data_IF_730685933078
#
_entry.id   IF_730685933078
#
_cell.length_a   1.000
_cell.length_b   1.000
_cell.length_c   1.000
_cell.angle_alpha   90.00
_cell.angle_beta   90.00
_cell.angle_gamma   90.00
#
_symmetry.space_group_name_H-M   'P 1'
#
loop_
_entity.id
_entity.type
_entity.pdbx_description
1 polymer ?
#
# COMPACT_ATOMS: atom_id res chain seq x y z
N UNK A 1 3.46 10.36 -4.80
CA UNK A 1 3.21 11.16 -3.43
C UNK A 1 3.95 10.23 -2.41
N UNK A 2 4.03 9.40 -1.84
CA UNK A 2 4.59 8.65 -0.89
C UNK A 2 5.71 8.04 -0.84
N UNK A 3 5.70 7.30 -2.38
CA UNK A 3 7.24 7.12 -2.62
C UNK A 3 8.29 8.06 -2.79
N UNK A 4 8.00 9.02 -3.52
CA UNK A 4 8.74 9.99 -3.26
C UNK A 4 9.03 10.76 -2.37
N UNK A 5 8.36 10.87 -1.04
CA UNK A 5 8.61 11.38 -0.10
C UNK A 5 9.49 10.49 0.77
N UNK A 6 9.23 9.15 0.83
CA UNK A 6 10.09 8.22 0.99
C UNK A 6 11.92 8.50 0.43
N UNK A 7 12.20 8.46 -0.75
CA UNK A 7 13.42 8.61 -1.66
C UNK A 7 13.56 10.06 -1.17
N UNK A 8 12.70 10.77 -0.88
CA UNK A 8 13.68 12.41 -0.56
C UNK A 8 14.05 12.15 0.92
N UNK A 9 13.51 11.67 1.73
CA UNK A 9 13.74 11.63 3.28
C UNK A 9 14.68 10.69 3.69
N UNK A 10 14.84 9.63 2.90
CA UNK A 10 16.12 7.91 3.31
C UNK A 10 16.87 8.26 2.26
N UNK A 11 16.82 9.07 1.27
CA UNK A 11 17.98 8.93 -0.13
C UNK A 11 17.86 7.65 -0.56
N UNK A 12 16.67 6.51 -1.01
CA UNK A 12 17.12 5.46 -1.34
C UNK A 12 16.01 4.86 -2.06
N UNK A 13 16.12 4.04 -3.31
CA UNK A 13 15.15 3.56 -4.21
C UNK A 13 14.27 2.50 -3.38
N UNK A 14 13.16 2.66 -3.37
CA UNK A 14 11.88 1.52 -3.33
C UNK A 14 11.92 0.47 -4.24
N UNK A 15 12.04 -0.95 -3.88
CA UNK A 15 11.78 -2.23 -4.91
C UNK A 15 10.53 -2.68 -4.42
N UNK A 16 10.32 -2.26 -3.17
CA UNK A 16 8.89 -3.13 -2.63
C UNK A 16 8.22 -1.99 -1.86
N UNK A 17 6.86 -2.09 -2.33
CA UNK A 17 5.68 -1.15 -1.47
C UNK A 17 4.35 -2.30 -0.54
N UNK A 18 4.82 -1.97 0.63
CA UNK A 18 3.43 -2.93 1.56
C UNK A 18 2.65 -1.96 1.88
N UNK A 19 1.47 -2.54 1.76
CA UNK A 19 0.15 -1.30 2.19
C UNK A 19 -0.67 -1.99 2.25
N UNK A 20 -1.61 -1.28 2.91
CA UNK A 20 -3.30 -2.30 3.13
C UNK A 20 -4.30 -2.79 2.22
N UNK A 21 -4.76 -3.12 2.66
CA UNK A 21 -6.06 -3.86 1.61
C UNK A 21 -6.68 -2.34 0.58
N UNK A 22 -6.81 -1.39 1.97
CA UNK A 22 -7.34 -0.38 1.01
C UNK A 22 -6.98 0.59 0.41
N UNK A 23 -5.30 0.42 0.43
CA UNK A 23 -4.45 0.90 -0.63
C UNK A 23 -4.58 -0.03 -2.28
N UNK A 24 -5.52 -1.65 -2.49
CA UNK A 24 -5.30 -1.98 -3.47
C UNK A 24 -6.19 -2.01 -4.33
N UNK A 25 -6.11 -0.97 -4.69
CA UNK A 25 -7.09 0.07 -5.92
C UNK A 25 -6.43 -0.57 -7.37
N UNK A 26 -6.95 -0.57 -8.18
CA UNK A 26 -6.14 -0.79 -10.07
C UNK A 26 -5.51 0.93 -9.91
N UNK A 27 -6.15 2.04 -9.53
CA UNK A 27 -5.21 2.98 -9.98
C UNK A 27 -3.20 3.03 -9.29
N UNK A 28 -3.47 2.05 -7.95
CA UNK A 28 -1.83 1.88 -6.97
C UNK A 28 -1.26 1.13 -8.11
N UNK A 29 -2.06 -0.47 -8.22
CA UNK A 29 -1.03 -1.34 -9.36
C UNK A 29 -0.33 -0.24 -10.23
N UNK A 30 -1.40 -0.06 -11.08
CA UNK A 30 -0.80 0.49 -12.19
C UNK A 30 0.25 1.58 -12.14
N UNK A 31 0.20 2.62 -11.28
CA UNK A 31 1.50 3.23 -10.97
C UNK A 31 2.51 2.60 -10.13
N UNK A 32 2.24 1.82 -9.12
CA UNK A 32 3.52 0.37 -9.15
C UNK A 32 3.84 0.00 -10.51
N UNK A 33 3.34 -0.66 -11.25
CA UNK A 33 3.38 -1.27 -12.21
C UNK A 33 4.36 -0.13 -13.18
N UNK A 34 4.15 0.97 -13.39
CA UNK A 34 4.50 2.06 -14.06
C UNK A 34 6.07 2.21 -13.98
N UNK A 35 6.63 2.21 -12.50
CA UNK A 35 7.16 2.34 -11.25
C UNK A 35 8.95 1.29 -11.45
N UNK A 36 8.19 0.16 -11.76
CA UNK A 36 8.97 -1.54 -12.09
C UNK A 36 8.89 -1.41 -10.80
N UNK A 37 8.06 -1.23 -9.12
CA UNK A 37 7.99 -1.77 -8.29
C UNK A 37 6.99 -2.94 -8.19
N UNK A 38 7.66 -3.67 -7.10
CA UNK A 38 6.80 -4.89 -6.15
C UNK A 38 5.98 -4.12 -5.45
N UNK A 39 4.53 -4.23 -5.62
CA UNK A 39 3.79 -4.25 -5.20
C UNK A 39 2.81 -5.55 -4.29
N UNK A 40 3.03 -5.34 -2.85
CA UNK A 40 2.89 -6.15 -1.63
C UNK A 40 1.58 -5.66 -0.70
N UNK A 41 0.28 -5.70 -1.88
CA UNK A 41 -0.81 -4.84 -1.29
C UNK A 41 -2.12 -6.27 -1.78
N UNK A 42 -3.01 -6.54 -0.58
CA UNK A 42 -4.09 -7.33 -0.72
C UNK A 42 -4.58 -6.24 -1.67
N UNK A 43 -5.54 -7.35 -2.67
CA UNK A 43 -6.26 -6.61 -3.62
C UNK A 43 -8.13 -6.06 -2.70
N UNK A 44 -8.10 -4.75 -2.80
CA UNK A 44 -9.22 -4.39 -2.02
C UNK A 44 -10.88 -4.88 -2.87
N UNK A 45 -11.01 -5.98 -1.80
CA UNK A 45 -12.13 -6.77 -2.08
C UNK A 45 -13.76 -6.29 -1.94
N UNK A 46 -13.60 -5.12 -3.19
CA UNK A 46 -15.20 -4.71 -3.09
C UNK A 46 -16.32 -5.56 -2.89
N UNK A 47 -17.32 -5.48 -2.12
CA UNK A 47 -18.55 -6.44 -1.82
C UNK A 47 -18.82 -7.42 -2.42
N UNK A 48 -18.52 -7.56 -3.64
CA UNK A 48 -19.01 -8.45 -4.69
C UNK A 48 -19.34 -9.94 -4.39
N UNK A 49 -18.76 -10.58 -3.61
CA UNK A 49 -18.98 -11.97 -3.19
C UNK A 49 -20.14 -12.41 -1.94
N UNK A 50 -20.34 -11.25 -1.20
CA UNK A 50 -21.83 -11.56 -0.24
C UNK A 50 -23.11 -12.37 -0.62
N UNK A 51 -23.78 -12.62 -2.04
CA UNK A 51 -24.63 -13.21 -2.16
C UNK A 51 -24.31 -14.40 -3.38
N UNK A 52 -23.66 -15.12 -2.59
CA UNK A 52 -23.62 -16.66 -3.80
C UNK A 52 -23.91 -16.21 -4.87
N UNK A 53 -23.62 -15.43 -5.52
CA UNK A 53 -23.48 -15.23 -7.47
C UNK A 53 -21.63 -15.71 -7.96
N UNK A 54 -22.12 -15.85 -8.99
CA UNK A 54 -21.14 -16.28 -9.49
C UNK A 54 -19.61 -14.64 -9.65
N UNK A 55 -18.37 -14.97 -9.34
CA UNK A 55 -17.62 -13.97 -9.55
C UNK A 55 -17.17 -13.49 -10.73
N UNK A 56 -16.73 -12.30 -11.04
CA UNK A 56 -16.17 -11.95 -12.20
C UNK A 56 -14.93 -13.03 -13.05
N UNK A 57 -14.69 -13.88 -11.99
CA UNK A 57 -13.69 -14.71 -12.40
C UNK A 57 -14.39 -15.76 -12.96
N UNK A 58 -15.50 -16.21 -12.85
CA UNK A 58 -16.17 -17.22 -13.52
C UNK A 58 -16.62 -16.57 -15.23
N UNK A 59 -15.98 -15.75 -15.37
CA UNK A 59 -15.87 -15.27 -17.00
C UNK A 59 -14.92 -15.39 -17.81
N UNK A 60 -14.97 -15.89 -19.07
CA UNK A 60 -13.63 -15.58 -19.64
C UNK A 60 -13.37 -14.60 -20.94
N UNK A 61 -12.53 -13.89 -21.02
CA UNK A 61 -12.39 -13.10 -22.31
C UNK A 61 -11.68 -13.54 -23.30
N UNK A 62 -12.07 -13.45 -24.41
CA UNK A 62 -11.79 -13.36 -25.24
C UNK A 62 -11.37 -12.41 -26.21
N UNK A 63 -10.27 -12.27 -26.39
CA UNK A 63 -9.20 -11.28 -27.18
C UNK A 63 -9.90 -11.02 -28.40
N UNK A 64 -10.26 -12.22 -29.15
CA UNK A 64 -10.18 -11.94 -30.70
C UNK A 64 -11.78 -11.22 -31.14
N UNK A 65 -12.72 -11.61 -30.40
CA UNK A 65 -13.97 -11.29 -30.40
C UNK A 65 -14.41 -9.71 -29.74
N UNK A 66 -13.08 -9.83 -28.87
CA UNK A 66 -13.89 -8.35 -27.84
C UNK A 66 -14.99 -9.04 -27.09
N UNK A 67 -15.22 -10.18 -26.62
CA UNK A 67 -16.13 -10.41 -25.46
C UNK A 67 -15.77 -11.41 -24.62
N UNK A 68 -17.01 -10.93 -23.43
CA UNK A 68 -16.63 -12.17 -22.03
C UNK A 68 -17.57 -13.90 -22.95
N UNK A 69 -17.12 -14.30 -22.17
CA UNK A 69 -17.63 -15.98 -22.62
C UNK A 69 -18.45 -15.86 -21.02
N UNK A 70 -19.70 -16.12 -20.39
CA UNK A 70 -20.65 -16.84 -19.71
C UNK A 70 -20.39 -18.18 -19.44
N UNK A 71 -20.04 -18.58 -17.83
CA UNK A 71 -20.14 -20.01 -17.51
C UNK A 71 -21.24 -20.68 -18.31
N UNK A 72 -22.38 -20.19 -19.04
CA UNK A 72 -24.07 -20.93 -19.57
C UNK A 72 -23.21 -20.87 -21.54
N UNK A 73 -21.92 -20.54 -21.77
CA UNK A 73 -21.41 -20.22 -23.19
C UNK A 73 -22.25 -18.93 -24.03
N UNK A 74 -22.74 -18.20 -23.21
CA UNK A 74 -23.44 -16.69 -23.71
C UNK A 74 -22.19 -15.98 -23.74
N UNK A 75 -22.48 -15.03 -24.53
CA UNK A 75 -21.52 -13.48 -24.90
C UNK A 75 -22.15 -12.38 -24.36
N UNK A 76 -20.94 -11.96 -23.94
CA UNK A 76 -21.36 -10.47 -23.50
C UNK A 76 -20.64 -9.72 -23.85
N UNK A 77 -21.31 -8.35 -24.94
CA UNK A 77 -20.57 -7.32 -25.45
C UNK A 77 -20.78 -5.99 -25.14
N UNK A 78 -19.75 -5.38 -25.62
CA UNK A 78 -19.05 -4.23 -25.07
C UNK A 78 -19.90 -3.61 -25.43
N UNK A 79 -20.55 -2.47 -24.09
CA UNK A 79 -21.59 -1.59 -24.24
C UNK A 79 -21.09 0.31 -24.09
N UNK A 80 -20.42 0.06 -22.42
CA UNK A 80 -20.04 1.33 -22.67
C UNK A 80 -18.90 1.42 -22.32
N UNK A 81 -18.36 2.89 -22.63
CA UNK A 81 -17.18 3.13 -21.88
C UNK A 81 -17.01 4.37 -20.89
N UNK A 82 -16.72 3.84 -19.59
CA UNK A 82 -15.97 5.61 -18.59
C UNK A 82 -15.23 5.54 -18.68
N UNK A 83 -15.10 6.83 -19.23
CA UNK A 83 -13.48 7.53 -19.58
C UNK A 83 -13.00 8.13 -17.83
N UNK A 84 -13.59 8.59 -17.22
CA UNK A 84 -13.24 8.76 -15.79
C UNK A 84 -12.69 8.02 -15.05
N UNK A 85 -12.96 6.48 -15.07
CA UNK A 85 -12.17 4.81 -14.65
C UNK A 85 -11.61 4.29 -15.85
N UNK A 86 -11.56 4.76 -17.00
CA UNK A 86 -10.80 4.13 -18.16
C UNK A 86 -11.10 2.30 -18.55
N UNK A 87 -12.82 2.29 -18.20
CA UNK A 87 -12.82 0.84 -17.39
C UNK A 87 -13.98 0.87 -19.57
N UNK A 88 -13.86 -0.60 -19.64
CA UNK A 88 -15.00 -0.98 -20.21
C UNK A 88 -16.37 -1.67 -19.62
N UNK A 89 -17.47 -1.56 -19.96
CA UNK A 89 -18.66 -2.37 -19.45
C UNK A 89 -18.69 -3.23 -20.42
N UNK A 90 -19.08 -4.06 -20.48
CA UNK A 90 -19.85 -5.92 -20.86
C UNK A 90 -21.17 -6.11 -20.23
N UNK A 91 -21.73 -6.41 -21.21
CA UNK A 91 -23.31 -6.36 -20.95
C UNK A 91 -24.04 -7.96 -21.92
N UNK A 92 -24.51 -8.76 -21.22
CA UNK A 92 -25.37 -9.91 -21.62
C UNK A 92 -26.84 -9.68 -22.17
N UNK A 93 -27.00 -9.98 -22.92
CA UNK A 93 -28.32 -9.86 -23.88
C UNK A 93 -29.71 -9.95 -22.82
N UNK A 94 -30.58 -8.94 -22.08
CA UNK A 94 -31.23 -8.94 -21.35
C UNK A 94 -32.61 -10.36 -21.52
N UNK A 95 -32.98 -10.15 -23.01
CA UNK A 95 -33.50 -11.35 -23.51
C UNK A 95 -32.92 -13.41 -22.88
N UNK A 96 -31.54 -13.01 -23.26
CA UNK A 96 -30.76 -14.27 -22.78
C UNK A 96 -30.36 -14.71 -21.69
N UNK A 97 -30.38 -13.55 -20.83
CA UNK A 97 -29.94 -13.77 -19.20
C UNK A 97 -31.27 -14.14 -18.77
N UNK A 98 -32.74 -14.01 -19.34
CA UNK A 98 -33.50 -13.71 -18.72
C UNK A 98 -34.27 -15.69 -18.93
N UNK A 99 -33.49 -16.09 -19.37
CA UNK A 99 -34.23 -17.46 -20.49
C UNK A 99 -33.48 -18.26 -20.06
N UNK A 100 -31.92 -18.14 -19.40
CA UNK A 100 -30.86 -18.72 -18.78
C UNK A 100 -31.16 -19.78 -17.38
N UNK A 101 -30.92 -20.66 -17.80
CA UNK A 101 -30.90 -21.99 -16.33
C UNK A 101 -29.86 -21.35 -14.98
N UNK A 102 -29.09 -20.64 -15.35
CA UNK A 102 -28.28 -19.93 -14.31
C UNK A 102 -28.39 -18.85 -13.89
N UNK A 103 -29.41 -18.19 -14.32
CA UNK A 103 -29.85 -16.75 -13.78
C UNK A 103 -30.15 -16.39 -12.43
N UNK A 104 -30.49 -17.51 -11.79
CA UNK A 104 -30.61 -16.97 -10.34
C UNK A 104 -29.31 -16.89 -9.17
N UNK A 105 -28.52 -17.92 -9.94
CA UNK A 105 -26.90 -17.97 -9.67
C UNK A 105 -26.02 -16.91 -9.98
N UNK A 106 -26.19 -15.58 -11.05
CA UNK A 106 -25.52 -15.06 -11.92
C UNK A 106 -25.82 -14.02 -11.54
N UNK A 107 -27.01 -13.34 -11.86
CA UNK A 107 -27.25 -12.40 -11.36
C UNK A 107 -28.52 -11.76 -11.33
N UNK A 108 -29.06 -10.44 -10.39
CA UNK A 108 -30.77 -10.22 -10.08
C UNK A 108 -31.12 -9.19 -10.85
N UNK A 109 -30.41 -8.63 -11.77
CA UNK A 109 -30.40 -7.59 -12.48
C UNK A 109 -31.58 -7.56 -13.70
N UNK A 110 -32.13 -7.13 -14.06
CA UNK A 110 -33.32 -6.81 -15.19
C UNK A 110 -32.34 -6.85 -16.48
N UNK A 111 -31.41 -6.13 -16.86
CA UNK A 111 -31.15 -5.98 -17.62
C UNK A 111 -30.09 -6.66 -18.36
N UNK A 112 -29.77 -7.87 -17.31
CA UNK A 112 -29.12 -9.04 -17.76
C UNK A 112 -27.60 -8.67 -16.87
N UNK A 113 -26.44 -9.29 -16.74
CA UNK A 113 -24.93 -9.77 -16.40
C UNK A 113 -24.13 -8.47 -17.00
N UNK A 114 -24.00 -7.68 -15.62
CA UNK A 114 -22.53 -6.57 -16.22
C UNK A 114 -21.22 -6.96 -15.88
N UNK A 115 -20.23 -6.75 -16.78
CA UNK A 115 -18.79 -7.20 -16.08
C UNK A 115 -17.91 -5.56 -16.58
N UNK A 116 -17.18 -5.22 -15.43
CA UNK A 116 -16.21 -4.09 -15.73
C UNK A 116 -14.61 -4.49 -16.13
N UNK A 117 -14.14 -4.48 -17.27
CA UNK A 117 -12.83 -4.38 -17.96
C UNK A 117 -12.03 -3.09 -17.54
N UNK A 118 -11.01 -2.95 -16.62
CA UNK A 118 -10.10 -1.76 -17.57
C UNK A 118 -9.58 -2.11 -18.60
N UNK A 119 -8.80 -0.86 -19.34
CA UNK A 119 -8.35 -0.83 -20.27
C UNK A 119 -6.79 -1.66 -19.73
N UNK A 120 -6.19 -1.23 -18.95
CA UNK A 120 -4.67 -1.70 -18.58
C UNK A 120 -5.24 -3.32 -17.62
N UNK A 121 -6.19 -4.26 -17.77
CA UNK A 121 -6.71 -5.19 -17.00
C UNK A 121 -5.94 -6.28 -16.55
N UNK A 122 -4.91 -6.74 -17.56
CA UNK A 122 -4.03 -7.86 -17.70
C UNK A 122 -2.56 -7.36 -16.93
N UNK A 123 -2.08 -5.90 -16.70
CA UNK A 123 -1.00 -5.44 -16.20
C UNK A 123 -1.71 -5.12 -14.29
N UNK A 124 -2.72 -5.28 -14.22
CA UNK A 124 -3.53 -5.33 -12.79
C UNK A 124 -3.32 -6.80 -12.90
N UNK A 125 -4.03 -7.48 -13.45
CA UNK A 125 -3.84 -8.94 -13.13
C UNK A 125 -2.53 -9.82 -12.31
N UNK A 126 -1.43 -9.58 -13.30
CA UNK A 126 -0.13 -9.49 -13.52
C UNK A 126 0.39 -9.29 -12.04
N UNK A 127 -0.18 -7.82 -11.10
CA UNK A 127 -0.40 -7.52 -10.33
C UNK A 127 -0.38 -8.07 -8.96
N UNK A 128 -1.70 -8.60 -9.18
CA UNK A 128 -2.20 -8.45 -8.25
C UNK A 128 -1.96 -10.76 -7.60
N UNK A 129 -1.74 -10.92 -8.74
CA UNK A 129 -1.06 -12.40 -8.94
C UNK A 129 0.51 -12.36 -7.96
N UNK A 130 1.14 -11.35 -8.58
CA UNK A 130 2.54 -11.27 -7.86
C UNK A 130 2.38 -10.59 -6.15
N UNK A 131 1.45 -10.21 -5.87
CA UNK A 131 0.80 -9.64 -4.66
C UNK A 131 0.36 -10.94 -3.82
N UNK A 132 -0.26 -12.57 -4.63
CA UNK A 132 -0.79 -13.55 -3.87
C UNK A 132 0.72 -14.22 -3.31
N UNK A 133 1.73 -14.02 -4.15
CA UNK A 133 3.49 -14.62 -3.47
C UNK A 133 3.22 -15.06 -2.07
N UNK A 134 4.11 -15.70 -1.79
CA UNK A 134 4.12 -16.25 -0.71
C UNK A 134 5.29 -14.62 0.30
N UNK A 135 6.21 -14.46 -0.42
CA UNK A 135 6.76 -13.06 0.14
C UNK A 135 6.10 -11.96 0.26
N UNK A 136 5.11 -11.80 -0.71
CA UNK A 136 3.62 -10.73 0.08
C UNK A 136 3.33 -11.04 1.36
N UNK A 137 2.90 -12.09 1.07
CA UNK A 137 2.08 -12.92 2.51
C UNK A 137 3.12 -12.19 3.46
N UNK A 138 4.10 -13.09 3.54
CA UNK A 138 5.32 -12.67 4.72
C UNK A 138 5.59 -11.31 5.05
N UNK A 139 5.24 -10.09 4.05
CA UNK A 139 5.73 -8.55 4.52
C UNK A 139 4.06 -8.22 4.81
N UNK A 140 3.02 -8.46 4.02
CA UNK A 140 2.09 -8.09 4.82
C UNK A 140 1.72 -8.60 6.54
N UNK A 141 2.21 -9.74 6.58
CA UNK A 141 2.09 -10.43 8.72
C UNK A 141 3.09 -9.29 8.88
N UNK A 142 3.99 -9.04 8.28
CA UNK A 142 5.44 -8.33 9.05
C UNK A 142 4.87 -7.38 9.41
N UNK A 143 4.49 -6.52 8.36
CA UNK A 143 3.89 -4.75 8.90
C UNK A 143 2.46 -5.04 9.53
N UNK A 144 1.95 -6.10 9.54
CA UNK A 144 0.55 -6.12 10.59
C UNK A 144 1.01 -5.68 12.22
N UNK A 145 2.09 -6.54 12.13
CA UNK A 145 2.54 -6.41 13.61
C UNK A 145 3.37 -5.21 14.24
N UNK A 146 3.88 -4.74 13.06
CA UNK A 146 4.82 -3.29 12.99
C UNK A 146 3.65 -2.25 13.56
N UNK A 147 2.65 -2.08 13.15
CA UNK A 147 1.43 -0.80 13.17
C UNK A 147 0.70 -1.18 13.95
N UNK A 148 0.10 -2.55 14.46
CA UNK A 148 -1.00 -2.70 15.81
C UNK A 148 0.47 -2.52 16.92
N UNK A 149 1.91 -3.04 16.93
CA UNK A 149 2.15 -2.75 17.98
C UNK A 149 2.94 -1.14 18.49
N UNK A 150 2.42 -0.41 17.24
CA UNK A 150 2.89 1.28 17.22
C UNK A 150 1.72 1.76 18.12
N UNK A 151 0.69 1.19 17.58
CA UNK A 151 -0.97 1.65 18.09
C UNK A 151 -0.83 1.29 19.91
N UNK A 152 -0.38 0.28 19.86
CA UNK A 152 -0.33 -0.69 21.23
C UNK A 152 0.76 0.65 22.14
N UNK A 153 1.70 0.80 21.87
CA UNK A 153 2.53 1.75 22.11
C UNK A 153 1.88 3.32 22.88
N UNK A 154 1.27 3.79 21.70
CA UNK A 154 0.51 4.46 21.79
C UNK A 154 -0.33 5.04 23.24
N UNK A 155 -0.84 3.71 23.16
CA UNK A 155 -2.59 3.96 24.22
C UNK A 155 -2.04 3.98 25.66
N UNK A 156 -1.11 3.61 26.45
CA UNK A 156 -0.28 4.07 27.98
C UNK A 156 0.02 5.95 27.77
N UNK A 157 0.63 6.12 26.65
CA UNK A 157 0.25 7.73 26.32
C UNK A 157 -0.88 8.70 26.26
N UNK A 158 -2.00 7.94 26.32
CA UNK A 158 -3.35 8.76 26.13
C UNK A 158 -3.72 8.99 25.33
N UNK A 159 -3.30 7.54 24.21
CA UNK A 159 -3.68 7.61 22.72
C UNK A 159 -5.59 7.30 22.33
N UNK A 160 -6.01 6.35 23.49
CA UNK A 160 -7.25 6.08 22.92
C UNK A 160 -8.47 6.59 22.85
N UNK A 161 -7.94 8.40 23.77
CA UNK A 161 -9.16 9.68 23.76
C UNK A 161 -8.34 10.82 23.06
N UNK A 162 -9.25 11.67 22.40
CA UNK A 162 -8.92 12.65 22.31
C UNK A 162 -9.30 13.70 23.50
N UNK A 163 -7.58 14.44 24.01
CA UNK A 163 -7.87 15.11 25.41
C UNK A 163 -8.75 16.02 25.12
N UNK A 164 -8.61 16.83 24.03
CA UNK A 164 -8.90 18.11 23.42
C UNK A 164 -9.80 17.89 22.21
N UNK A 165 -10.86 18.88 21.92
CA UNK A 165 -11.61 19.65 20.98
C UNK A 165 -11.34 20.04 20.02
N UNK A 166 -11.61 20.30 18.92
CA UNK A 166 -11.39 20.84 17.22
C UNK A 166 -9.77 20.05 17.19
N UNK A 167 -9.54 20.12 15.61
CA UNK A 167 -8.51 19.26 14.78
C UNK A 167 -7.35 19.42 15.21
N UNK A 168 -6.91 21.22 14.91
CA UNK A 168 -5.46 21.18 15.04
C UNK A 168 -4.98 21.00 16.80
N UNK A 169 -5.97 21.36 17.95
CA UNK A 169 -5.32 20.59 19.24
C UNK A 169 -5.02 19.11 19.18
N UNK A 170 -5.48 18.01 18.32
CA UNK A 170 -5.80 16.51 18.25
C UNK A 170 -4.30 16.47 17.60
N UNK A 171 -4.31 17.34 16.78
CA UNK A 171 -2.84 17.18 15.66
C UNK A 171 -1.76 17.29 17.08
N UNK A 172 -1.61 18.22 17.90
CA UNK A 172 -0.64 18.30 18.82
C UNK A 172 -0.41 17.26 19.38
N UNK A 173 -1.71 16.63 20.07
CA UNK A 173 -1.74 15.62 20.96
C UNK A 173 -0.75 13.76 19.89
N UNK A 174 -1.33 13.95 19.05
CA UNK A 174 -1.01 12.90 18.45
C UNK A 174 0.73 13.07 17.52
N UNK A 175 1.41 14.65 17.66
CA UNK A 175 2.60 14.38 17.34
C UNK A 175 3.84 14.49 18.46
N UNK A 176 2.99 15.11 19.71
CA UNK A 176 3.58 14.46 20.87
C UNK A 176 3.62 13.20 21.46
N UNK A 177 3.32 12.15 21.12
CA UNK A 177 2.69 10.71 21.39
C UNK A 177 3.70 10.44 20.38
N UNK A 178 3.67 10.86 18.99
CA UNK A 178 4.54 10.43 18.22
C UNK A 178 6.31 10.53 18.55
N UNK A 179 6.55 12.00 19.07
CA UNK A 179 7.55 12.15 19.38
C UNK A 179 8.04 11.26 20.54
N UNK A 180 7.77 10.49 21.40
CA UNK A 180 7.61 9.93 22.78
C UNK A 180 7.97 8.55 22.30
N UNK A 181 7.09 8.39 21.24
CA UNK A 181 7.58 6.89 20.37
C UNK A 181 8.96 6.67 19.94
N UNK A 182 8.98 7.51 18.95
CA UNK A 182 10.55 7.94 18.20
C UNK A 182 11.54 8.00 19.51
N UNK A 183 11.56 8.57 20.23
CA UNK A 183 12.49 8.62 21.39
C UNK A 183 12.91 7.22 22.20
N UNK A 184 11.58 6.75 22.51
CA UNK A 184 11.68 5.04 23.25
C UNK A 184 12.31 4.21 22.45
N UNK A 185 12.00 4.61 21.09
CA UNK A 185 12.52 3.80 20.03
C UNK A 185 14.56 3.84 20.01
N UNK A 186 15.04 5.54 19.85
CA UNK A 186 15.80 5.98 20.13
C UNK A 186 16.93 5.37 20.87
N UNK A 187 16.04 5.45 22.39
CA UNK A 187 17.11 5.32 23.45
C UNK A 187 16.74 3.34 23.81
N UNK A 188 16.35 2.96 23.37
CA UNK A 188 16.50 1.47 23.30
C UNK A 188 17.18 0.48 22.42
N UNK A 189 18.01 1.75 21.27
CA UNK A 189 18.60 1.01 20.00
C UNK A 189 20.06 1.56 20.39
N UNK A 190 19.74 2.22 21.01
CA UNK A 190 21.35 2.94 22.07
C UNK A 190 21.83 1.65 22.92
N UNK A 191 22.63 0.86 22.50
CA UNK A 191 22.68 -0.56 23.19
C UNK A 191 24.41 -0.08 24.56
N UNK A 192 24.35 1.28 24.53
CA UNK A 192 25.37 1.52 25.32
C UNK A 192 25.39 2.76 25.34
N UNK A 193 24.47 3.46 26.39
CA UNK A 193 24.52 5.12 26.50
C UNK A 193 25.82 6.00 26.84
N UNK A 194 26.57 5.31 27.75
CA UNK A 194 27.41 5.86 28.28
C UNK A 194 29.14 5.82 26.97
N UNK A 195 28.99 4.94 26.21
CA UNK A 195 30.07 4.80 25.04
C UNK A 195 29.82 5.84 24.19
N UNK A 196 28.53 5.77 23.39
CA UNK A 196 28.47 6.67 22.23
C UNK A 196 28.21 8.27 23.02
N UNK A 197 27.76 8.46 23.80
CA UNK A 197 27.70 9.98 24.70
C UNK A 197 29.20 10.29 24.71
N UNK A 198 30.01 9.37 25.65
CA UNK A 198 31.25 9.79 25.62
C UNK A 198 32.24 9.65 24.70
N UNK A 199 31.72 8.80 23.62
CA UNK A 199 32.80 8.81 22.31
C UNK A 199 32.83 10.27 21.46
N UNK A 200 31.27 10.76 21.65
CA UNK A 200 30.84 11.76 21.13
C UNK A 200 31.45 13.40 21.67
N UNK A 201 31.40 13.16 23.25
CA UNK A 201 32.15 14.12 23.69
C UNK A 201 33.11 14.44 23.70
N UNK A 202 34.04 13.50 23.93
CA UNK A 202 35.44 13.33 23.44
C UNK A 202 36.09 13.92 22.14
N UNK A 203 35.13 13.31 21.22
CA UNK A 203 35.31 13.87 19.68
C UNK A 203 35.15 15.49 19.11
N UNK A 204 34.16 15.93 20.30
CA UNK A 204 34.07 17.36 20.14
C UNK A 204 35.01 17.89 20.80
N UNK A 205 35.69 17.73 22.36
CA UNK A 205 36.68 17.95 23.05
C UNK A 205 38.27 18.03 22.25
N UNK A 206 37.73 17.04 21.64
CA UNK A 206 39.26 17.56 20.84
C UNK A 206 39.81 17.61 19.70
N UNK A 207 38.89 17.74 19.33
CA UNK A 207 38.01 18.67 17.90
C UNK A 207 38.17 20.37 18.32
N UNK A 208 37.82 20.41 19.36
CA UNK A 208 37.67 21.84 20.21
C UNK A 208 39.35 22.28 20.52
N UNK A 209 39.97 21.45 20.95
CA UNK A 209 41.43 21.52 21.37
C UNK A 209 42.33 21.74 20.71
N UNK A 210 42.63 21.54 19.19
CA UNK A 210 43.01 21.45 18.53
C UNK A 210 42.59 22.13 16.80
N UNK A 211 42.04 23.00 17.03
CA UNK A 211 41.16 24.02 16.11
C UNK A 211 42.28 25.18 15.89
N UNK A 212 43.30 25.79 14.59
CA UNK A 212 43.91 26.72 14.09
C UNK A 212 42.48 27.48 14.23
N UNK A 213 43.02 28.88 14.21
CA UNK A 213 41.89 29.43 14.41
C UNK A 213 40.98 30.11 12.70
N UNK A 214 41.73 29.28 12.27
CA UNK A 214 40.65 28.74 10.50
C UNK A 214 40.44 27.60 10.02
N UNK A 215 38.87 27.79 9.97
CA UNK A 215 38.49 26.46 9.04
C UNK A 215 36.87 26.45 9.69
N UNK A 216 36.03 27.79 9.11
CA UNK A 216 34.45 27.20 9.22
C UNK A 216 34.20 26.84 7.29
N UNK A 217 34.10 25.08 7.76
CA UNK A 217 34.00 24.90 6.30
C UNK A 217 33.01 23.53 6.77
N UNK A 218 31.62 23.25 6.24
CA UNK A 218 31.02 22.26 6.05
C UNK A 218 31.80 20.68 6.13
N UNK A 219 30.96 20.24 6.81
CA UNK A 219 31.09 18.73 6.35
C UNK A 219 29.55 17.81 6.89
N UNK A 220 29.09 17.71 5.46
CA UNK A 220 27.75 16.53 5.28
C UNK A 220 28.30 15.04 5.62
N UNK A 221 28.28 14.26 6.93
CA UNK A 221 28.22 13.09 7.14
C UNK A 221 27.13 12.55 6.27
N UNK A 222 28.03 11.30 5.29
CA UNK A 222 26.97 9.83 4.92
C UNK A 222 27.41 9.35 6.12
N UNK A 223 26.49 8.40 6.74
CA UNK A 223 27.00 7.49 7.51
C UNK A 223 26.28 5.68 6.63
N UNK A 224 27.35 4.89 7.28
CA UNK A 224 26.92 3.88 6.59
C UNK A 224 26.30 2.79 7.57
N UNK A 225 25.20 2.35 6.74
CA UNK A 225 24.40 1.18 7.48
C UNK A 225 24.20 0.28 6.13
N UNK A 226 24.42 -0.91 6.47
CA UNK A 226 24.44 -2.46 5.86
C UNK A 226 23.87 -3.15 6.27
N UNK A 227 22.60 -3.16 6.32
CA UNK A 227 21.56 -4.17 6.59
C UNK A 227 20.40 -4.40 5.13
N UNK A 228 20.75 -5.84 4.61
CA UNK A 228 20.44 -6.91 3.83
C UNK A 228 19.11 -5.90 2.97
N UNK A 229 19.55 -5.45 2.03
CA UNK A 229 18.78 -5.81 0.79
C UNK A 229 17.67 -5.86 0.05
N UNK A 230 16.20 -5.08 0.55
CA UNK A 230 15.41 -4.62 0.19
C UNK A 230 14.71 -3.38 0.90
N UNK A 231 14.74 -2.46 0.21
CA UNK A 231 13.94 -0.68 0.51
C UNK A 231 12.74 -0.99 0.20
N UNK A 232 12.13 -1.44 1.38
CA UNK A 232 10.58 -1.46 1.32
C UNK A 232 9.89 -0.11 1.87
N UNK A 233 8.46 0.39 1.42
CA UNK A 233 8.15 1.55 2.09
C UNK A 233 6.84 1.03 2.21
N UNK A 234 6.35 0.86 3.82
CA UNK A 234 5.65 0.50 5.01
C UNK A 234 4.29 1.61 4.80
N UNK A 235 3.45 1.92 3.74
CA UNK A 235 2.37 2.99 3.54
C UNK A 235 2.09 3.23 5.10
N UNK A 236 1.32 4.06 6.32
CA UNK A 236 0.52 3.98 6.98
C UNK A 236 -0.90 4.24 6.70
N UNK A 237 -2.00 3.71 7.29
CA UNK A 237 -3.16 4.21 6.79
C UNK A 237 -3.46 6.09 7.17
#
# INVERSE_FOLDING_TARGET
ELIEQHTENTQSQVEVVVADSQYGTTKNYLECHDRGLKAHISPFKDGQSRNGKFSDEAFSYDPKDDVYLCPAGQRLKRTRYDRNRETFQYQGKAKICKACALKDKCTGAKTGRTINRHLRQEEVRLMRDRAQSFRSKQDLRTRQHLMERSFARAVPYGFKRARWRRLWRVRIQEYLTAAIQNIMILVKDVKEPGRAISLAIKKTRDKWLNLPATCLALITRKGPFPWAGCCYIVVPR
#
